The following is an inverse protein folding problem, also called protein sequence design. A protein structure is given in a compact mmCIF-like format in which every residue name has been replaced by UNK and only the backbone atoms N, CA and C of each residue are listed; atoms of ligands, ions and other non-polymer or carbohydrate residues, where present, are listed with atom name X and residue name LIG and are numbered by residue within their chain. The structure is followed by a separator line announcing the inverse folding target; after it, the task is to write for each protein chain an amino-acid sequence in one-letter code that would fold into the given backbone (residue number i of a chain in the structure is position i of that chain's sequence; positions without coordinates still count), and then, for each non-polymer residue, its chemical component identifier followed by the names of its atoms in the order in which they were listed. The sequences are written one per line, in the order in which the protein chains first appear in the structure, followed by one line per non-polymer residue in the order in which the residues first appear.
data_IF_679914187949
#
_entry.id   IF_679914187949
#
_cell.length_a   1.000
_cell.length_b   1.000
_cell.length_c   1.000
_cell.angle_alpha   90.00
_cell.angle_beta   90.00
_cell.angle_gamma   90.00
#
_symmetry.space_group_name_H-M   'P 1'
#
loop_
_entity.id
_entity.type
_entity.pdbx_description
1 polymer ?
#
# COMPACT_ATOMS: atom_id res chain seq x y z
N UNK A 1 9.64 3.16 25.16
CA UNK A 1 7.84 4.03 25.13
C UNK A 1 8.21 4.74 26.56
N UNK A 2 6.16 4.95 26.69
CA UNK A 2 6.66 6.13 28.26
C UNK A 2 6.77 5.51 29.30
N UNK A 3 6.48 3.82 29.50
CA UNK A 3 6.92 2.68 30.40
C UNK A 3 8.29 3.07 31.23
N UNK A 4 9.17 2.91 29.86
CA UNK A 4 10.62 3.00 30.14
C UNK A 4 10.76 4.24 30.64
N UNK A 5 10.20 5.13 30.19
CA UNK A 5 11.06 6.41 30.94
C UNK A 5 10.45 6.99 31.76
N UNK A 6 8.80 6.46 32.05
CA UNK A 6 8.89 5.99 33.73
C UNK A 6 9.76 5.48 34.68
N UNK A 7 10.76 4.60 34.36
CA UNK A 7 11.11 3.52 34.95
C UNK A 7 12.20 4.27 35.72
N UNK A 8 13.10 4.82 35.08
CA UNK A 8 14.34 5.70 35.27
C UNK A 8 13.67 6.55 36.65
N UNK A 9 12.83 6.63 36.98
CA UNK A 9 12.33 6.75 38.45
C UNK A 9 13.04 6.19 39.71
N UNK A 10 13.01 4.82 39.08
CA UNK A 10 13.52 3.76 40.47
C UNK A 10 14.80 3.79 40.46
N UNK A 11 15.44 3.29 42.08
CA UNK A 11 16.65 3.16 42.39
C UNK A 11 17.13 1.62 41.29
N UNK A 12 17.75 2.10 40.60
CA UNK A 12 18.88 0.85 39.92
C UNK A 12 19.36 -0.04 40.67
N UNK A 13 19.27 -0.87 41.17
CA UNK A 13 20.34 -1.89 42.10
C UNK A 13 20.98 -2.87 40.60
N UNK A 14 22.45 -2.41 41.35
CA UNK A 14 23.77 -3.54 40.27
C UNK A 14 24.37 -4.30 41.24
N UNK A 15 24.69 -5.58 40.94
CA UNK A 15 26.06 -6.06 41.38
C UNK A 15 27.05 -6.12 40.34
N UNK A 16 28.14 -5.86 41.39
CA UNK A 16 29.38 -5.96 40.10
C UNK A 16 30.44 -7.34 40.77
N UNK A 17 31.23 -7.83 40.10
CA UNK A 17 32.68 -8.42 40.83
C UNK A 17 33.87 -8.11 39.75
N UNK A 18 34.27 -8.37 40.29
CA UNK A 18 36.08 -8.25 39.84
C UNK A 18 36.91 -8.55 40.47
N UNK A 19 37.74 -9.97 39.31
CA UNK A 19 38.58 -10.52 39.36
C UNK A 19 39.92 -10.41 39.01
N UNK A 20 41.37 -9.86 39.51
CA UNK A 20 42.44 -9.23 38.69
C UNK A 20 42.68 -10.78 38.57
N UNK A 21 43.54 -10.66 37.04
CA UNK A 21 43.93 -12.28 36.51
C UNK A 21 45.33 -12.00 36.39
N UNK A 22 46.06 -11.01 36.46
CA UNK A 22 47.24 -10.99 36.74
C UNK A 22 47.96 -10.16 37.66
N UNK A 23 48.73 -10.75 38.79
CA UNK A 23 49.12 -10.36 39.67
C UNK A 23 50.31 -9.70 39.78
N UNK A 24 51.52 -9.18 38.87
CA UNK A 24 52.85 -8.96 38.69
C UNK A 24 53.15 -7.50 39.35
N UNK A 25 51.57 -6.83 39.34
CA UNK A 25 51.89 -4.94 39.73
C UNK A 25 51.27 -4.40 40.80
N UNK A 26 50.39 -5.54 41.27
CA UNK A 26 49.22 -5.18 42.57
C UNK A 26 50.39 -4.66 44.10
N UNK A 27 50.16 -3.58 44.50
CA UNK A 27 50.24 -2.92 45.90
C UNK A 27 49.94 -4.16 46.68
N UNK A 28 50.87 -4.61 47.91
CA UNK A 28 49.90 -5.65 48.95
C UNK A 28 48.93 -5.27 49.65
N UNK A 29 47.95 -3.83 49.00
CA UNK A 29 46.61 -3.84 49.60
C UNK A 29 45.66 -3.80 48.80
N UNK A 30 45.49 -5.02 47.57
CA UNK A 30 44.42 -4.95 46.73
C UNK A 30 44.12 -6.55 46.73
N UNK A 31 42.97 -6.41 47.18
CA UNK A 31 42.14 -7.65 47.13
C UNK A 31 42.31 -8.31 45.43
N UNK A 32 42.42 -9.75 45.89
CA UNK A 32 42.54 -10.48 43.97
C UNK A 32 41.20 -10.64 43.80
N UNK A 33 40.14 -10.15 44.60
CA UNK A 33 39.17 -10.15 43.74
C UNK A 33 37.74 -9.00 44.82
N UNK A 34 36.68 -8.77 44.30
CA UNK A 34 35.57 -7.63 44.64
C UNK A 34 34.57 -8.07 44.09
N UNK A 35 33.26 -7.88 45.21
CA UNK A 35 32.39 -8.50 44.77
C UNK A 35 31.42 -7.48 45.59
N UNK A 36 30.50 -6.83 45.10
CA UNK A 36 29.69 -6.19 45.74
C UNK A 36 28.41 -5.45 45.25
N UNK A 37 27.22 -5.40 45.78
CA UNK A 37 26.00 -4.57 45.45
C UNK A 37 25.76 -3.64 45.48
N UNK A 38 25.66 -2.51 44.31
CA UNK A 38 25.61 -1.18 44.47
C UNK A 38 24.06 -0.63 44.05
N UNK A 39 23.64 0.72 44.93
CA UNK A 39 22.02 0.97 44.76
C UNK A 39 22.87 2.12 43.78
N UNK A 40 22.14 3.00 42.83
CA UNK A 40 22.35 4.19 41.85
C UNK A 40 20.74 4.60 41.95
N UNK A 41 20.61 5.90 43.02
CA UNK A 41 19.64 6.92 42.86
C UNK A 41 20.09 8.13 42.59
N UNK A 42 19.07 8.71 41.65
CA UNK A 42 19.86 9.84 41.63
C UNK A 42 18.82 10.72 41.66
N UNK A 43 19.18 11.52 42.76
CA UNK A 43 18.30 12.73 43.32
C UNK A 43 17.81 14.20 43.04
N UNK A 44 18.99 14.41 41.91
CA UNK A 44 19.05 15.50 41.73
C UNK A 44 18.79 15.89 40.01
N UNK A 45 17.90 15.29 38.90
CA UNK A 45 17.75 15.56 37.61
C UNK A 45 16.32 15.75 36.97
N UNK A 46 15.80 16.45 37.93
CA UNK A 46 14.31 16.83 37.63
C UNK A 46 13.42 17.54 36.45
N UNK A 47 14.87 18.43 35.44
CA UNK A 47 14.04 18.45 33.99
C UNK A 47 14.26 17.75 32.91
N UNK A 48 15.19 16.80 33.16
CA UNK A 48 15.83 16.12 31.74
C UNK A 48 14.66 14.69 31.75
N UNK A 49 14.06 14.41 32.89
CA UNK A 49 13.58 13.08 33.00
C UNK A 49 12.09 13.83 32.73
N UNK A 50 11.17 15.29 33.09
CA UNK A 50 10.28 15.38 33.15
C UNK A 50 10.31 15.76 31.14
N UNK A 51 11.43 16.21 30.97
CA UNK A 51 11.56 16.67 29.35
C UNK A 51 11.35 15.07 28.75
N UNK A 52 12.02 14.12 28.92
CA UNK A 52 11.70 12.68 28.53
C UNK A 52 10.25 12.30 28.29
N UNK A 53 9.70 12.20 29.49
CA UNK A 53 8.68 11.89 29.33
C UNK A 53 7.67 12.42 28.92
N UNK A 54 7.66 13.82 28.75
CA UNK A 54 6.93 14.67 27.41
C UNK A 54 7.35 14.25 25.99
N UNK A 55 8.47 13.68 26.09
CA UNK A 55 9.14 13.47 24.71
C UNK A 55 8.62 12.23 24.37
N UNK A 56 8.63 11.25 25.22
CA UNK A 56 7.61 9.77 25.09
C UNK A 56 6.51 10.18 24.63
N UNK A 57 5.96 10.81 25.43
CA UNK A 57 4.21 11.33 25.46
C UNK A 57 4.03 11.87 23.93
N UNK A 58 4.78 12.56 23.37
CA UNK A 58 4.88 13.65 21.91
C UNK A 58 4.86 12.60 20.77
N UNK A 59 5.64 11.43 20.93
CA UNK A 59 6.41 10.28 20.29
C UNK A 59 4.77 9.34 19.95
N UNK A 60 3.85 8.80 21.27
CA UNK A 60 3.41 8.13 20.90
C UNK A 60 1.83 9.09 20.36
N UNK A 61 1.75 10.38 20.80
CA UNK A 61 0.37 11.05 20.16
C UNK A 61 0.89 10.97 18.45
N UNK A 62 2.29 11.30 17.98
CA UNK A 62 2.88 10.99 16.61
C UNK A 62 2.55 9.99 16.13
N UNK A 63 2.37 9.06 16.61
CA UNK A 63 2.58 7.54 16.31
C UNK A 63 0.72 7.51 15.71
N UNK A 64 0.10 7.61 16.81
CA UNK A 64 -1.20 7.52 16.78
C UNK A 64 -2.16 8.40 15.82
N UNK A 65 -1.34 9.65 15.73
CA UNK A 65 -1.37 10.42 14.53
C UNK A 65 -1.15 9.95 12.97
N UNK A 66 -0.06 9.85 12.71
CA UNK A 66 0.56 9.14 11.71
C UNK A 66 -0.31 7.59 11.36
N UNK A 67 -0.49 6.83 12.36
CA UNK A 67 -1.28 5.60 12.12
C UNK A 67 -2.96 6.16 11.43
N UNK A 68 -3.64 6.80 12.44
CA UNK A 68 -4.77 7.54 11.90
C UNK A 68 -4.41 7.78 10.44
N UNK A 69 -3.83 8.78 10.07
CA UNK A 69 -3.69 9.41 8.85
C UNK A 69 -3.06 8.05 7.80
N UNK A 70 -2.65 7.37 8.32
CA UNK A 70 -2.07 5.84 7.19
C UNK A 70 -3.93 5.10 6.89
N UNK A 71 -4.84 5.03 8.20
CA UNK A 71 -5.54 4.42 8.10
C UNK A 71 -6.76 5.36 6.91
N UNK A 72 -6.85 6.39 6.88
CA UNK A 72 -7.37 7.45 6.24
C UNK A 72 -7.23 7.21 4.96
N UNK A 73 -6.01 6.71 4.54
CA UNK A 73 -5.28 7.11 3.35
C UNK A 73 -5.93 5.89 2.53
N UNK A 74 -5.74 4.73 3.28
CA UNK A 74 -5.90 3.26 2.84
C UNK A 74 -7.80 3.33 2.40
N UNK A 75 -8.50 4.23 3.24
CA UNK A 75 -10.00 3.50 3.28
C UNK A 75 -10.02 4.54 1.60
N UNK A 76 -9.32 5.94 1.69
CA UNK A 76 -9.38 6.64 0.66
C UNK A 76 -9.09 5.79 -0.72
N UNK A 77 -8.02 5.36 -0.79
CA UNK A 77 -7.32 4.71 -1.74
C UNK A 77 -8.18 3.20 -2.79
N UNK A 78 -9.07 2.72 -1.78
CA UNK A 78 -9.92 1.54 -1.49
C UNK A 78 -11.17 2.16 -2.14
N UNK A 79 -11.44 3.11 -1.73
CA UNK A 79 -12.71 3.90 -2.57
C UNK A 79 -12.40 4.93 -3.73
N UNK A 80 -11.45 4.61 -4.07
CA UNK A 80 -10.93 5.63 -5.51
C UNK A 80 -10.73 4.42 -6.59
N UNK A 81 -10.08 3.19 -5.96
CA UNK A 81 -9.82 2.09 -6.89
C UNK A 81 -11.50 1.12 -7.20
N UNK A 82 -12.09 1.38 -6.19
CA UNK A 82 -13.89 1.05 -6.86
C UNK A 82 -14.34 1.58 -7.72
N UNK A 83 -14.33 3.30 -7.25
CA UNK A 83 -14.82 4.40 -7.99
C UNK A 83 -14.15 3.84 -9.87
N UNK A 84 -13.04 3.68 -10.25
CA UNK A 84 -12.60 3.66 -10.99
C UNK A 84 -12.69 2.20 -11.83
N UNK A 85 -12.93 1.47 -10.96
CA UNK A 85 -13.42 0.00 -11.37
C UNK A 85 -14.63 -0.12 -12.14
N UNK A 86 -15.69 0.26 -11.07
CA UNK A 86 -16.92 0.98 -11.66
C UNK A 86 -17.33 1.39 -13.06
N UNK A 87 -16.29 2.90 -13.16
CA UNK A 87 -16.19 3.94 -14.52
C UNK A 87 -15.65 2.83 -15.75
N UNK A 88 -14.50 2.15 -15.38
CA UNK A 88 -13.95 1.22 -16.24
C UNK A 88 -14.87 0.08 -16.69
N UNK A 89 -16.03 -0.35 -15.80
CA UNK A 89 -16.79 -0.94 -16.26
C UNK A 89 -17.49 -0.35 -17.08
N UNK A 90 -18.39 0.70 -16.69
CA UNK A 90 -19.18 1.21 -17.61
C UNK A 90 -18.67 1.57 -18.98
N UNK A 91 -17.55 1.86 -19.24
CA UNK A 91 -17.28 2.50 -20.44
C UNK A 91 -16.71 1.32 -21.33
N UNK A 92 -16.42 -0.21 -20.75
CA UNK A 92 -16.40 -1.38 -21.61
C UNK A 92 -17.63 -1.43 -21.87
N UNK A 93 -18.89 -1.38 -21.12
CA UNK A 93 -20.09 -1.94 -21.41
C UNK A 93 -21.02 -0.60 -22.50
N UNK A 94 -20.46 0.44 -22.54
CA UNK A 94 -20.65 1.39 -23.76
C UNK A 94 -19.80 0.71 -24.95
N UNK A 95 -18.62 0.86 -25.03
CA UNK A 95 -17.45 0.15 -26.02
C UNK A 95 -18.08 -1.04 -26.88
N UNK A 96 -19.15 -1.62 -25.97
CA UNK A 96 -19.63 -3.10 -26.85
C UNK A 96 -20.84 -2.57 -28.05
N UNK A 97 -21.52 -1.51 -26.96
CA UNK A 97 -23.03 -1.10 -27.78
C UNK A 97 -22.34 0.09 -29.44
N UNK A 98 -21.53 0.86 -29.00
CA UNK A 98 -20.20 1.24 -30.27
C UNK A 98 -19.82 0.38 -31.53
N UNK A 99 -19.69 -1.12 -31.05
CA UNK A 99 -18.89 -1.64 -31.69
C UNK A 99 -20.04 -2.52 -32.38
N UNK A 100 -21.19 -2.76 -31.85
CA UNK A 100 -22.79 -3.19 -32.24
C UNK A 100 -22.91 -2.01 -33.47
N UNK A 101 -23.20 -0.76 -33.00
CA UNK A 101 -23.54 0.04 -33.72
C UNK A 101 -22.94 0.04 -34.95
N UNK A 102 -21.43 0.11 -35.31
CA UNK A 102 -20.40 0.47 -35.80
C UNK A 102 -20.67 -0.53 -37.24
N UNK A 103 -20.29 -2.02 -36.69
CA UNK A 103 -20.61 -3.13 -37.70
C UNK A 103 -22.15 -2.75 -38.40
N UNK A 104 -23.54 -2.45 -37.26
CA UNK A 104 -24.62 -2.04 -38.47
C UNK A 104 -24.12 -0.83 -39.20
N UNK A 105 -23.81 0.00 -39.32
CA UNK A 105 -23.72 1.01 -40.34
C UNK A 105 -22.36 0.32 -41.31
N UNK A 106 -21.79 -0.46 -41.00
CA UNK A 106 -20.61 -1.19 -41.78
C UNK A 106 -21.58 -1.42 -43.00
N UNK A 107 -22.57 -3.06 -42.79
CA UNK A 107 -23.51 -3.36 -43.32
C UNK A 107 -24.41 -2.46 -44.11
N UNK A 108 -25.16 -1.40 -43.34
CA UNK A 108 -25.92 -0.93 -44.20
C UNK A 108 -25.11 -0.01 -45.50
N UNK A 109 -23.84 0.16 -45.53
CA UNK A 109 -22.88 1.10 -46.28
C UNK A 109 -22.79 0.11 -47.37
N UNK A 110 -22.30 -1.45 -46.97
CA UNK A 110 -22.09 -2.24 -48.47
C UNK A 110 -23.40 -2.53 -48.77
N UNK A 111 -24.46 -2.69 -48.07
CA UNK A 111 -25.78 -3.17 -49.03
C UNK A 111 -26.02 -2.01 -50.18
N UNK A 112 -26.18 -0.40 -49.45
CA UNK A 112 -25.91 0.97 -50.14
C UNK A 112 -25.29 0.80 -51.38
N UNK A 113 -23.84 0.49 -51.03
CA UNK A 113 -22.87 0.31 -52.47
C UNK A 113 -23.29 -0.48 -53.41
N UNK A 114 -23.61 -1.74 -52.62
CA UNK A 114 -23.99 -3.03 -54.17
C UNK A 114 -25.33 -2.80 -54.64
N UNK A 115 -26.02 -1.36 -54.15
CA UNK A 115 -27.43 -0.91 -55.03
C UNK A 115 -27.01 0.29 -56.22
N UNK A 116 -25.42 0.50 -55.66
CA UNK A 116 -25.16 1.79 -56.47
C UNK A 116 -25.42 3.57 -55.92
N UNK A 117 -25.99 3.25 -54.65
CA UNK A 117 -26.51 4.10 -53.69
C UNK A 117 -25.17 4.48 -52.75
N UNK A 118 -24.22 4.10 -52.42
CA UNK A 118 -22.83 4.48 -51.67
C UNK A 118 -21.63 4.38 -52.38
N UNK A 119 -20.82 4.80 -52.19
CA UNK A 119 -19.62 5.15 -52.68
C UNK A 119 -18.55 4.24 -51.86
N UNK A 120 -17.57 3.66 -52.45
CA UNK A 120 -16.57 2.70 -52.33
C UNK A 120 -15.87 3.39 -51.16
N UNK A 121 -15.43 4.61 -51.14
CA UNK A 121 -14.98 5.59 -49.87
C UNK A 121 -16.08 5.50 -48.34
N UNK A 122 -17.43 5.41 -48.43
CA UNK A 122 -18.28 5.85 -47.68
C UNK A 122 -17.87 3.78 -46.99
N UNK A 123 -17.86 3.00 -47.46
CA UNK A 123 -17.68 1.76 -47.40
C UNK A 123 -16.73 1.55 -46.37
N UNK A 124 -15.12 2.10 -47.14
CA UNK A 124 -13.62 1.91 -46.36
C UNK A 124 -13.68 2.86 -45.19
N UNK A 125 -14.56 3.60 -44.91
CA UNK A 125 -14.25 4.73 -43.91
C UNK A 125 -15.67 4.24 -42.31
N UNK A 126 -16.50 3.59 -43.25
CA UNK A 126 -17.31 2.59 -42.14
C UNK A 126 -16.72 1.51 -41.83
N UNK A 127 -15.38 1.09 -42.28
CA UNK A 127 -15.23 -0.39 -42.31
C UNK A 127 -13.83 0.26 -41.31
N UNK A 128 -13.12 1.42 -41.26
CA UNK A 128 -12.20 2.42 -40.31
C UNK A 128 -13.02 2.39 -38.78
N UNK A 129 -14.23 2.93 -39.08
CA UNK A 129 -14.93 3.44 -37.93
C UNK A 129 -15.34 1.99 -37.09
N UNK A 130 -15.19 0.60 -37.65
CA UNK A 130 -15.76 -0.12 -37.24
C UNK A 130 -14.16 -1.04 -36.35
N UNK A 131 -13.45 -0.93 -37.04
CA UNK A 131 -12.29 -1.34 -36.79
C UNK A 131 -11.51 -0.43 -35.46
N UNK A 132 -11.83 1.13 -35.46
CA UNK A 132 -11.62 1.77 -34.35
C UNK A 132 -12.02 1.79 -32.95
N UNK A 133 -13.55 1.05 -33.47
CA UNK A 133 -14.33 0.95 -32.29
C UNK A 133 -14.10 -0.53 -31.62
N UNK A 134 -13.74 -1.56 -32.00
CA UNK A 134 -12.63 -2.65 -31.52
C UNK A 134 -12.32 -2.50 -31.14
N UNK A 135 -10.85 -1.69 -31.45
CA UNK A 135 -9.81 -1.13 -30.62
C UNK A 135 -10.14 -1.08 -29.25
N UNK A 136 -11.14 -0.23 -29.38
CA UNK A 136 -11.51 1.12 -28.22
C UNK A 136 -12.20 -0.23 -27.10
N UNK A 137 -12.96 -0.86 -27.99
CA UNK A 137 -13.30 -1.96 -26.27
C UNK A 137 -12.31 -2.64 -26.35
N UNK A 138 -11.32 -3.39 -27.25
CA UNK A 138 -10.54 -4.01 -26.20
C UNK A 138 -9.58 -3.35 -25.47
N UNK A 139 -9.45 -1.70 -25.65
CA UNK A 139 -8.69 -0.93 -24.52
C UNK A 139 -9.30 -0.80 -23.19
N UNK A 140 -10.58 -0.52 -23.49
CA UNK A 140 -11.39 -0.51 -22.49
C UNK A 140 -11.28 -1.80 -21.52
N UNK A 141 -11.82 -2.94 -21.94
CA UNK A 141 -11.23 -4.47 -21.37
C UNK A 141 -10.45 -4.14 -20.33
N UNK A 142 -9.23 -4.15 -21.19
CA UNK A 142 -7.68 -4.21 -20.27
C UNK A 142 -7.97 -3.23 -19.19
N UNK A 143 -8.34 -1.74 -19.56
CA UNK A 143 -8.66 -0.62 -18.52
C UNK A 143 -8.99 -1.29 -17.31
N UNK A 144 -10.44 -2.10 -17.75
CA UNK A 144 -11.41 -2.49 -16.63
C UNK A 144 -10.16 -3.89 -15.28
N UNK A 145 -9.81 -4.44 -16.64
CA UNK A 145 -9.12 -5.39 -16.04
C UNK A 145 -7.64 -4.89 -15.05
N UNK A 146 -7.08 -3.82 -15.01
CA UNK A 146 -6.22 -3.21 -14.63
C UNK A 146 -6.69 -2.70 -13.09
N UNK A 147 -8.11 -1.93 -13.41
CA UNK A 147 -8.77 -1.14 -12.23
C UNK A 147 -9.40 -2.50 -11.46
N UNK A 148 -9.35 -3.24 -11.64
CA UNK A 148 -10.27 -4.37 -11.05
C UNK A 148 -8.71 -5.07 -9.94
N UNK A 149 -7.46 -5.31 -10.88
CA UNK A 149 -6.57 -5.73 -10.09
C UNK A 149 -5.93 -4.72 -9.22
N UNK A 150 -6.17 -2.95 -9.38
CA UNK A 150 -5.85 -2.33 -8.44
C UNK A 150 -6.65 -2.61 -7.16
N UNK A 151 -7.56 -2.71 -7.45
CA UNK A 151 -8.91 -2.93 -6.21
C UNK A 151 -8.93 -3.92 -5.25
N UNK A 152 -8.40 -4.65 -6.16
CA UNK A 152 -7.91 -6.18 -5.19
C UNK A 152 -6.62 -6.08 -4.39
N UNK A 153 -6.08 -4.92 -4.85
CA UNK A 153 -4.08 -5.00 -4.46
C UNK A 153 -4.25 -3.85 -3.27
N UNK A 154 -5.49 -3.24 -3.41
CA UNK A 154 -5.49 -1.62 -2.60
C UNK A 154 -6.26 -2.44 -1.42
N UNK A 155 -7.07 -3.30 -1.13
CA UNK A 155 -7.86 -4.32 -0.67
C UNK A 155 -6.82 -5.40 0.24
N UNK A 156 -6.26 -5.77 -0.40
CA UNK A 156 -5.35 -6.62 0.00
C UNK A 156 -6.19 -8.29 0.03
N UNK A 157 -6.27 -8.60 -1.17
CA UNK A 157 -7.81 -9.46 -1.93
C UNK A 157 -6.40 -10.07 -3.50
N UNK A 158 -5.39 -9.52 -3.34
CA UNK A 158 -4.78 -9.94 -4.64
C UNK A 158 -5.13 -11.85 -4.93
N UNK A 159 -4.92 -12.70 -3.72
CA UNK A 159 -5.54 -14.16 -4.18
C UNK A 159 -6.11 -13.97 -4.62
N UNK A 160 -7.24 -13.87 -4.30
CA UNK A 160 -8.89 -13.64 -4.77
C UNK A 160 -8.84 -13.29 -6.19
N UNK A 161 -8.11 -12.28 -6.71
CA UNK A 161 -7.79 -12.11 -8.03
C UNK A 161 -7.42 -12.79 -9.04
N UNK A 162 -6.20 -13.47 -8.72
CA UNK A 162 -5.46 -14.53 -9.50
C UNK A 162 -6.07 -15.55 -9.48
N UNK A 163 -6.57 -16.27 -8.74
CA UNK A 163 -7.73 -17.61 -8.78
C UNK A 163 -9.11 -17.17 -9.58
N UNK A 164 -9.23 -16.17 -9.75
CA UNK A 164 -10.74 -15.23 -10.75
C UNK A 164 -9.82 -15.85 -12.01
N UNK A 165 -8.69 -15.11 -12.19
CA UNK A 165 -7.88 -15.22 -13.64
C UNK A 165 -7.64 -16.30 -14.33
N UNK A 166 -7.56 -17.47 -13.27
CA UNK A 166 -7.41 -18.69 -13.60
C UNK A 166 -8.60 -19.45 -14.01
N UNK A 167 -9.79 -19.35 -13.34
CA UNK A 167 -10.62 -20.11 -13.75
C UNK A 167 -11.47 -19.01 -14.76
N UNK A 168 -11.12 -17.89 -15.33
CA UNK A 168 -11.23 -17.19 -16.80
C UNK A 168 -10.49 -17.99 -17.49
N UNK A 169 -9.43 -18.14 -17.71
CA UNK A 169 -8.43 -19.05 -18.57
C UNK A 169 -8.93 -20.23 -18.99
N UNK A 170 -9.71 -20.74 -18.28
CA UNK A 170 -10.75 -22.38 -18.19
C UNK A 170 -11.45 -22.31 -18.94
N UNK A 171 -12.20 -21.59 -19.41
CA UNK A 171 -13.66 -20.89 -20.39
C UNK A 171 -13.24 -20.48 -21.50
#
# INVERSE_FOLDING_TARGET
GVRAAKGNFHPQVFAFGMKNLVKHYLTPVEPDWMAGIGVKFTLWDNKDRMSDISAAKALVTKATAARKETDNKLMSAVEVAFLRTTEAREEYDLTVSTVALAAENLRLREKSFSEGLSTALDVREARTQLTGAEIAQRAAAYKFVVSWAMLHASSGAMPEFSDSLKRADLR
#
